data_IF_596556999858
#
_entry.id   IF_596556999858
#
_cell.length_a   1.000
_cell.length_b   1.000
_cell.length_c   1.000
_cell.angle_alpha   90.00
_cell.angle_beta   90.00
_cell.angle_gamma   90.00
#
_symmetry.space_group_name_H-M   'P 1'
#
loop_
_entity.id
_entity.type
_entity.pdbx_description
1 polymer ?
#
# COMPACT_ATOMS: atom_id res chain seq x y z
N UNK A 1 -5.28 26.77 -3.22
CA UNK A 1 -3.49 25.81 -2.64
C UNK A 1 -3.50 24.83 -3.82
N UNK A 2 -2.42 24.48 -4.26
CA UNK A 2 -2.61 23.22 -5.68
C UNK A 2 -1.95 22.20 -4.66
N UNK A 3 -3.40 21.51 -4.76
CA UNK A 3 -3.10 19.98 -4.00
C UNK A 3 -1.66 19.56 -4.99
N UNK A 4 -0.31 18.91 -4.27
CA UNK A 4 0.34 18.28 -4.89
C UNK A 4 -0.27 16.97 -5.31
N UNK A 5 -0.44 16.85 -6.69
CA UNK A 5 -1.23 16.04 -7.16
C UNK A 5 -0.11 14.92 -7.57
N UNK A 6 0.24 13.87 -6.78
CA UNK A 6 1.04 12.71 -7.27
C UNK A 6 0.47 11.86 -8.18
N UNK A 7 0.97 12.34 -9.21
CA UNK A 7 0.28 11.53 -10.56
C UNK A 7 0.30 9.98 -10.10
N UNK A 8 -1.03 9.38 -10.69
CA UNK A 8 -0.92 7.80 -10.56
C UNK A 8 -0.64 7.26 -11.43
N UNK A 9 0.01 7.94 -12.29
CA UNK A 9 1.09 7.42 -13.19
C UNK A 9 2.05 6.93 -12.76
N UNK A 10 3.15 7.67 -11.69
CA UNK A 10 4.21 6.92 -11.04
C UNK A 10 4.29 6.24 -9.86
N UNK A 11 2.86 5.86 -9.40
CA UNK A 11 2.76 4.84 -8.54
C UNK A 11 2.71 2.91 -9.52
N UNK A 12 3.72 2.65 -9.21
CA UNK A 12 4.24 0.88 -9.11
C UNK A 12 3.86 0.04 -7.83
N UNK A 13 3.18 -1.28 -8.56
CA UNK A 13 2.68 -1.96 -7.39
C UNK A 13 3.87 -3.06 -7.21
N UNK A 14 4.40 -3.09 -5.84
CA UNK A 14 6.36 -3.05 -5.02
C UNK A 14 5.74 -4.34 -4.17
N UNK A 15 5.16 -5.06 -3.83
CA UNK A 15 4.66 -5.94 -2.73
C UNK A 15 3.22 -6.10 -2.57
N UNK A 16 3.20 -7.74 -1.89
CA UNK A 16 2.02 -7.93 -1.51
C UNK A 16 2.55 -8.45 0.51
N UNK A 17 1.11 -7.67 1.28
CA UNK A 17 1.42 -7.67 2.46
C UNK A 17 0.44 -8.17 3.03
N UNK A 18 0.96 -9.29 4.51
CA UNK A 18 0.02 -9.66 5.26
C UNK A 18 0.05 -8.64 6.42
N UNK A 19 -1.08 -7.96 7.00
CA UNK A 19 -1.56 -6.94 7.91
C UNK A 19 -2.90 -7.02 7.94
N UNK A 20 -2.76 -7.63 9.51
CA UNK A 20 -4.45 -7.05 9.73
C UNK A 20 -5.29 -5.76 9.92
N UNK A 21 -6.23 -5.79 9.12
CA UNK A 21 -7.05 -4.57 8.65
C UNK A 21 -8.02 -4.04 10.02
N UNK A 22 -8.16 -4.90 10.60
CA UNK A 22 -8.72 -4.27 12.08
C UNK A 22 -7.43 -3.33 12.49
N UNK A 23 -6.07 -4.08 13.20
CA UNK A 23 -5.67 -3.59 13.83
C UNK A 23 -5.17 -2.11 13.19
N UNK A 24 -4.95 -2.29 11.74
CA UNK A 24 -4.50 -1.40 10.52
C UNK A 24 -5.62 0.12 10.80
N UNK A 25 -7.31 -0.20 10.87
CA UNK A 25 -8.07 0.81 10.79
C UNK A 25 -7.96 1.27 12.24
N UNK A 26 -7.93 0.75 13.68
CA UNK A 26 -7.78 1.45 14.86
C UNK A 26 -6.58 1.81 15.20
N UNK A 27 -5.09 1.50 14.47
CA UNK A 27 -4.12 2.40 14.30
C UNK A 27 -3.89 3.64 13.51
N UNK A 28 -4.82 4.06 12.44
CA UNK A 28 -4.38 4.42 11.49
C UNK A 28 -5.80 5.60 10.66
N UNK A 29 -6.65 5.31 11.46
CA UNK A 29 -8.39 5.32 10.80
C UNK A 29 -8.42 4.58 9.64
N UNK A 30 -9.72 4.56 9.54
CA UNK A 30 -10.33 3.79 8.35
C UNK A 30 -10.22 3.58 7.16
N UNK A 31 -9.96 2.43 6.54
CA UNK A 31 -9.83 2.64 4.87
C UNK A 31 -10.63 3.80 4.18
N UNK A 32 -10.14 4.52 3.07
CA UNK A 32 -11.06 4.96 1.88
C UNK A 32 -11.94 3.69 1.35
N UNK A 33 -13.06 3.98 0.60
CA UNK A 33 -13.43 2.79 -0.34
C UNK A 33 -13.38 3.49 -1.61
N UNK A 34 -12.42 2.60 -3.01
CA UNK A 34 -12.29 3.43 -4.26
C UNK A 34 -13.10 2.31 -5.24
N UNK A 35 -13.85 2.74 -6.14
CA UNK A 35 -14.40 1.63 -6.84
C UNK A 35 -13.71 2.14 -8.60
N UNK A 36 -13.42 0.90 -8.74
CA UNK A 36 -12.80 1.19 -10.61
C UNK A 36 -13.81 0.36 -11.30
N UNK A 37 -13.21 0.02 -12.27
CA UNK A 37 -14.11 -0.68 -13.09
C UNK A 37 -14.03 -2.20 -13.19
N UNK A 38 -13.03 -2.66 -12.67
CA UNK A 38 -12.84 -4.36 -11.89
C UNK A 38 -13.24 -4.18 -10.73
N UNK A 39 -13.34 -3.65 -9.63
CA UNK A 39 -13.68 -4.23 -8.27
C UNK A 39 -13.85 -2.72 -7.13
N UNK A 40 -14.35 -2.78 -6.56
CA UNK A 40 -14.11 -2.09 -4.92
C UNK A 40 -13.42 -2.50 -4.23
N UNK A 41 -12.45 -1.09 -4.07
CA UNK A 41 -10.75 -1.51 -3.04
C UNK A 41 -10.84 -0.49 -2.01
N UNK A 42 -10.61 -1.27 -0.58
CA UNK A 42 -10.20 -0.65 0.56
C UNK A 42 -8.68 -0.12 -0.21
N UNK A 43 -8.71 1.48 0.69
CA UNK A 43 -7.72 1.86 0.09
C UNK A 43 -6.84 2.62 1.04
N UNK A 44 -5.60 2.22 1.97
CA UNK A 44 -4.91 3.30 3.02
C UNK A 44 -3.52 4.22 1.94
N UNK A 45 -3.84 5.30 2.00
CA UNK A 45 -2.62 5.85 1.65
C UNK A 45 -1.83 7.02 2.68
N UNK A 46 -0.33 7.38 2.39
CA UNK A 46 0.40 7.62 3.06
C UNK A 46 1.33 8.40 2.13
N UNK A 47 1.42 9.39 2.98
CA UNK A 47 2.96 10.30 2.19
C UNK A 47 3.62 10.48 3.44
N UNK A 48 5.10 9.69 3.23
CA UNK A 48 5.55 9.99 4.26
C UNK A 48 7.26 11.69 4.26
N UNK A 49 6.58 11.68 2.98
CA UNK A 49 7.58 12.95 2.57
C UNK A 49 7.48 13.75 1.37
N UNK A 50 7.67 14.47 0.49
CA UNK A 50 7.66 15.14 -0.73
C UNK A 50 7.75 14.25 -1.63
N UNK A 51 7.11 13.70 -2.89
CA UNK A 51 7.08 13.14 -3.64
C UNK A 51 7.38 11.69 -3.56
N UNK A 52 7.04 11.22 -1.99
CA UNK A 52 6.77 9.88 -1.72
C UNK A 52 5.55 9.60 -1.06
N UNK A 53 4.73 8.31 -1.84
CA UNK A 53 3.72 7.95 -1.32
C UNK A 53 3.56 6.37 -1.69
N UNK A 54 2.94 6.14 -0.83
CA UNK A 54 2.29 4.30 -0.81
C UNK A 54 1.03 4.28 -0.14
N UNK A 55 0.29 3.04 -1.31
CA UNK A 55 -0.49 2.88 -1.02
C UNK A 55 -1.00 1.26 -0.39
N UNK A 56 -1.83 1.02 0.58
CA UNK A 56 -2.10 -0.34 0.63
C UNK A 56 -3.71 -0.14 0.15
N UNK A 57 -3.44 -1.48 -0.70
CA UNK A 57 -4.64 -2.01 -1.98
C UNK A 57 -5.50 -2.79 -1.23
N UNK A 58 -6.95 -3.74 -1.04
CA UNK A 58 -7.02 -4.83 -1.28
C UNK A 58 -8.51 -4.90 -1.41
N UNK A 59 -9.07 -6.03 -2.07
CA UNK A 59 -10.63 -6.14 -3.15
C UNK A 59 -11.44 -6.47 -2.14
N UNK A 60 -12.48 -5.96 -2.18
CA UNK A 60 -13.47 -6.04 -0.74
C UNK A 60 -14.32 -7.19 -1.41
N UNK A 61 -14.77 -7.49 -2.59
CA UNK A 61 -15.41 -8.48 -2.49
C UNK A 61 -15.24 -9.87 -2.61
N UNK A 62 -14.10 -10.06 -3.82
CA UNK A 62 -13.79 -10.93 -3.88
C UNK A 62 -11.75 -11.05 -4.21
N UNK A 63 -11.51 -10.70 -2.61
CA UNK A 63 -9.93 -10.84 -2.48
C UNK A 63 -9.58 -12.40 -2.74
N UNK A 64 -8.65 -12.09 -4.07
CA UNK A 64 -7.82 -13.26 -4.27
C UNK A 64 -6.84 -13.93 -3.19
N UNK A 65 -6.59 -13.22 -2.40
CA UNK A 65 -5.66 -13.50 -0.88
C UNK A 65 -6.64 -12.37 0.37
N UNK A 66 -6.37 -12.73 1.15
CA UNK A 66 -6.65 -11.52 2.31
C UNK A 66 -5.91 -10.70 2.71
N UNK A 67 -4.34 -10.70 1.97
CA UNK A 67 -3.49 -9.89 1.46
C UNK A 67 -4.07 -8.51 1.18
N UNK A 68 -2.82 -7.48 1.59
CA UNK A 68 -3.02 -6.40 0.88
C UNK A 68 -1.79 -5.91 -0.33
N UNK A 69 -2.03 -5.58 -1.24
CA UNK A 69 -1.30 -4.67 -2.30
C UNK A 69 -0.27 -3.40 -1.86
N UNK A 70 0.54 -3.67 -2.17
CA UNK A 70 1.67 -2.53 -1.01
C UNK A 70 2.20 -1.60 -2.58
N UNK A 71 1.59 -0.54 -2.91
CA UNK A 71 2.11 0.24 -4.41
C UNK A 71 2.47 1.57 -3.33
N UNK A 72 3.43 1.92 -4.58
CA UNK A 72 4.48 3.31 -4.27
C UNK A 72 5.14 4.18 -5.22
N UNK A 73 5.54 5.22 -4.85
CA UNK A 73 5.82 6.14 -6.26
C UNK A 73 7.27 6.00 -6.27
N UNK A 74 7.62 5.73 -7.21
CA UNK A 74 9.25 5.61 -7.72
C UNK A 74 10.81 5.92 -6.68
N UNK A 75 10.39 7.07 -6.35
CA UNK A 75 11.48 6.74 -4.88
C UNK A 75 11.57 5.84 -3.76
N UNK A 76 10.23 5.01 -3.69
CA UNK A 76 10.15 3.68 -2.33
C UNK A 76 10.25 2.49 -3.19
N UNK A 77 10.23 2.06 -4.74
CA UNK A 77 10.32 1.12 -5.61
C UNK A 77 11.72 0.48 -4.98
N UNK A 78 11.61 -0.46 -4.05
CA UNK A 78 12.86 -1.32 -3.59
C UNK A 78 12.27 -1.99 -2.90
N UNK A 79 12.98 -3.05 -2.59
CA UNK A 79 12.69 -4.72 -1.46
C UNK A 79 12.49 -4.13 -0.46
N UNK A 80 13.83 -3.58 0.22
CA UNK A 80 13.86 -2.76 1.32
C UNK A 80 13.11 -1.88 1.75
N UNK A 81 11.96 -0.94 0.74
CA UNK A 81 11.40 -0.10 1.29
C UNK A 81 10.22 -0.64 1.75
N UNK A 82 9.61 -1.88 0.79
CA UNK A 82 8.94 -2.98 1.65
C UNK A 82 8.64 -2.93 3.13
N UNK A 83 9.86 -4.02 3.39
CA UNK A 83 9.80 -3.85 4.60
C UNK A 83 9.95 -2.90 5.90
N UNK A 84 10.68 -1.83 5.13
CA UNK A 84 10.27 -0.57 5.99
C UNK A 84 9.35 0.30 6.62
N UNK A 85 8.53 -0.16 5.19
CA UNK A 85 6.96 0.38 5.41
C UNK A 85 6.61 -0.62 6.22
N UNK A 86 6.27 -1.55 6.28
CA UNK A 86 5.78 -2.78 7.20
C UNK A 86 6.27 -2.27 8.89
N UNK A 87 7.29 -2.50 9.12
CA UNK A 87 7.91 -1.90 10.37
C UNK A 87 7.44 -0.69 11.02
N UNK A 88 7.22 0.26 9.77
CA UNK A 88 6.57 1.67 9.96
C UNK A 88 5.21 1.95 10.20
N UNK A 89 4.24 0.54 9.81
CA UNK A 89 3.07 0.85 9.91
C UNK A 89 2.82 0.21 11.74
N UNK A 90 3.49 -0.42 11.95
CA UNK A 90 3.60 -0.69 13.33
C UNK A 90 2.35 -1.41 13.67
N UNK A 91 2.40 -2.23 13.11
CA UNK A 91 0.82 -3.36 13.16
C UNK A 91 1.57 -4.77 13.38
N UNK A 92 1.24 -5.22 14.85
CA UNK A 92 1.55 -6.89 15.28
C UNK A 92 1.64 -7.85 13.91
N UNK A 93 2.34 -8.50 14.15
CA UNK A 93 2.44 -9.36 12.75
C UNK A 93 2.20 -9.35 11.31
N UNK A 94 2.29 -8.17 10.98
CA UNK A 94 2.64 -7.52 9.54
C UNK A 94 3.59 -7.64 8.86
N UNK A 95 3.72 -8.45 8.12
CA UNK A 95 4.96 -8.89 7.25
C UNK A 95 4.50 -9.20 5.94
N UNK A 96 5.71 -9.20 4.61
CA UNK A 96 5.87 -9.04 3.49
C UNK A 96 5.98 -10.48 2.76
N UNK A 97 4.73 -10.52 2.07
CA UNK A 97 4.59 -12.02 1.67
C UNK A 97 5.83 -12.83 0.37
N UNK A 98 5.06 -11.18 -0.28
CA UNK A 98 5.59 -11.50 -1.89
C UNK A 98 6.54 -9.85 -2.05
N UNK A 99 7.65 -9.44 -2.95
CA UNK A 99 7.92 -8.47 -3.71
C UNK A 99 8.25 -8.38 -4.69
N UNK A 100 7.77 -7.62 -5.55
CA UNK A 100 7.87 -7.48 -7.42
C UNK A 100 9.30 -7.94 -7.45
N UNK A 101 9.28 -8.69 -8.57
CA UNK A 101 10.85 -9.35 -9.04
C UNK A 101 11.49 -8.02 -9.56
N UNK A 102 10.55 -7.18 -10.42
CA UNK A 102 10.90 -5.78 -10.84
C UNK A 102 11.94 -4.72 -10.04
N UNK A 103 11.45 -4.58 -8.85
CA UNK A 103 12.14 -3.98 -7.74
C UNK A 103 13.26 -4.67 -7.25
N UNK A 104 13.79 -5.90 -7.73
CA UNK A 104 15.02 -6.46 -7.46
C UNK A 104 16.30 -5.87 -8.73
N UNK A 105 17.59 -5.25 -8.15
CA UNK A 105 18.30 -4.86 -8.97
C UNK A 105 18.83 -5.63 -9.83
#
# INVERSE_FOLDING_TARGET
MPEGDVSSRDVKWLAEVDIDRVALEERWGRAETACDSLAEWLCFAFSPAEGEAFLLLREVEHPPTPQFGLSVTSGLFSPSAAHRIVEVLGIAGARVVQVNAEAAP
#
